data_IF_248816092494
#
_entry.id   IF_248816092494
#
_cell.length_a   1.000
_cell.length_b   1.000
_cell.length_c   1.000
_cell.angle_alpha   90.00
_cell.angle_beta   90.00
_cell.angle_gamma   90.00
#
_symmetry.space_group_name_H-M   'P 1'
#
loop_
_entity.id
_entity.type
_entity.pdbx_description
1 polymer ?
#
# COMPACT_ATOMS: atom_id res chain seq x y z
N UNK A 1 -17.79 7.90 -3.68
CA UNK A 1 -18.60 6.66 -2.77
C UNK A 1 -17.74 6.30 -1.56
N UNK A 2 -18.21 5.56 -0.59
CA UNK A 2 -17.61 5.10 0.77
C UNK A 2 -17.55 3.47 1.02
N UNK A 3 -16.55 3.09 1.53
CA UNK A 3 -16.47 1.68 1.90
C UNK A 3 -16.19 2.16 3.34
N UNK A 4 -16.71 1.44 4.33
CA UNK A 4 -16.02 0.86 5.73
C UNK A 4 -15.41 -0.80 5.66
N UNK A 5 -13.99 -0.35 5.78
CA UNK A 5 -13.25 -1.69 6.22
C UNK A 5 -13.52 -2.79 7.11
N UNK A 6 -14.56 -2.65 8.04
CA UNK A 6 -15.19 -3.63 8.66
C UNK A 6 -16.16 -4.55 8.44
N UNK A 7 -16.76 -3.97 7.48
CA UNK A 7 -17.60 -4.69 6.47
C UNK A 7 -17.34 -5.48 5.10
N UNK A 8 -15.76 -5.33 4.60
CA UNK A 8 -15.41 -6.09 3.69
C UNK A 8 -14.75 -7.69 3.83
N UNK A 9 -14.64 -8.23 3.62
CA UNK A 9 -13.86 -9.56 3.55
C UNK A 9 -12.26 -8.99 3.51
N UNK A 10 -11.69 -9.75 4.02
CA UNK A 10 -9.51 -9.86 4.14
C UNK A 10 -9.60 -9.72 2.59
N UNK A 11 -10.10 -10.65 1.58
CA UNK A 11 -9.06 -10.37 0.19
C UNK A 11 -10.05 -9.22 -0.26
N UNK A 12 -11.37 -8.25 -0.41
CA UNK A 12 -11.55 -7.25 -0.86
C UNK A 12 -10.89 -6.01 -0.12
N UNK A 13 -10.33 -6.17 1.37
CA UNK A 13 -9.48 -5.56 2.11
C UNK A 13 -8.39 -5.38 1.64
N UNK A 14 -7.87 -6.76 1.15
CA UNK A 14 -6.47 -6.56 0.35
C UNK A 14 -6.53 -5.90 -1.24
N UNK A 15 -7.42 -6.42 -1.80
CA UNK A 15 -7.32 -5.96 -3.21
C UNK A 15 -7.44 -4.15 -3.17
N UNK A 16 -8.30 -3.64 -2.26
CA UNK A 16 -8.45 -2.39 -1.99
C UNK A 16 -7.58 -1.71 -1.81
N UNK A 17 -6.88 -2.39 -0.70
CA UNK A 17 -5.57 -1.14 -0.17
C UNK A 17 -4.61 -1.71 -1.11
N UNK A 18 -3.97 -2.98 -1.57
CA UNK A 18 -2.97 -2.65 -2.53
C UNK A 18 -2.97 -1.74 -3.88
N UNK A 19 -4.34 -1.91 -4.45
CA UNK A 19 -4.52 -1.19 -5.56
C UNK A 19 -4.55 0.53 -5.46
N UNK A 20 -4.69 0.76 -4.17
CA UNK A 20 -4.64 2.51 -4.30
C UNK A 20 -3.19 3.11 -3.86
N UNK A 21 -2.35 2.15 -3.04
CA UNK A 21 -1.07 2.59 -2.66
C UNK A 21 0.51 2.26 -3.62
N UNK A 22 0.41 2.43 -4.89
CA UNK A 22 1.11 2.39 -5.65
C UNK A 22 2.35 3.69 -6.65
N UNK A 23 3.30 3.43 -6.59
CA UNK A 23 4.63 2.29 -6.50
C UNK A 23 4.25 2.04 -4.68
N UNK A 24 4.37 1.16 -4.18
CA UNK A 24 4.33 0.75 -2.81
C UNK A 24 5.95 0.62 -2.49
N UNK A 25 6.25 1.16 -1.23
CA UNK A 25 7.36 1.52 -0.89
C UNK A 25 7.77 -0.43 0.07
N UNK A 26 8.50 -0.39 0.38
CA UNK A 26 9.22 -1.62 1.07
C UNK A 26 9.83 -1.28 2.42
N UNK A 27 9.65 -1.56 3.47
CA UNK A 27 10.30 -1.20 4.89
C UNK A 27 10.96 -2.83 5.13
N UNK A 28 12.46 -2.33 5.71
CA UNK A 28 12.69 -3.61 6.37
C UNK A 28 12.54 -3.76 7.83
N UNK A 29 11.62 -4.49 8.52
CA UNK A 29 11.13 -3.80 9.97
C UNK A 29 12.13 -4.87 10.88
N UNK A 30 12.86 -4.63 11.30
CA UNK A 30 13.37 -5.21 12.63
C UNK A 30 12.56 -5.16 14.41
N UNK A 31 12.18 -6.10 14.71
CA UNK A 31 11.61 -6.43 15.98
C UNK A 31 12.42 -7.08 16.86
N UNK A 32 12.32 -7.45 18.36
CA UNK A 32 12.41 -8.19 19.27
C UNK A 32 11.46 -9.25 19.74
N UNK A 33 11.46 -10.23 19.81
CA UNK A 33 10.49 -11.03 20.95
C UNK A 33 10.26 -10.60 22.30
N UNK A 34 9.68 -10.70 23.43
CA UNK A 34 9.94 -10.62 24.63
C UNK A 34 10.82 -11.63 25.21
N UNK A 35 11.19 -13.00 24.56
CA UNK A 35 12.36 -13.32 24.90
C UNK A 35 13.97 -13.15 24.37
N UNK A 36 13.74 -11.80 23.59
CA UNK A 36 14.56 -11.47 22.83
C UNK A 36 15.39 -11.82 21.28
N UNK A 37 14.74 -13.04 21.14
CA UNK A 37 14.96 -12.78 19.70
C UNK A 37 14.67 -12.09 18.45
N UNK A 38 15.97 -11.71 17.89
CA UNK A 38 15.50 -10.96 16.53
C UNK A 38 15.02 -11.34 15.73
N UNK A 39 13.96 -10.70 14.76
CA UNK A 39 12.76 -10.90 13.87
C UNK A 39 13.39 -9.71 12.88
N UNK A 40 13.45 -10.13 11.66
CA UNK A 40 13.80 -8.93 10.03
C UNK A 40 12.40 -9.49 9.42
N UNK A 41 11.34 -8.74 8.77
CA UNK A 41 10.35 -8.77 8.05
C UNK A 41 10.34 -8.04 7.38
N UNK A 42 9.58 -7.87 5.80
CA UNK A 42 9.24 -7.10 4.84
C UNK A 42 7.74 -6.63 5.43
N UNK A 43 7.89 -4.93 5.10
CA UNK A 43 6.69 -4.43 5.58
C UNK A 43 6.06 -3.46 4.69
N UNK A 44 5.44 -3.41 4.01
CA UNK A 44 4.69 -2.87 2.67
C UNK A 44 3.73 -1.75 3.04
N UNK A 45 2.89 -1.48 4.01
CA UNK A 45 2.14 -0.74 4.32
C UNK A 45 2.59 0.56 5.89
N UNK A 46 3.48 0.82 5.63
CA UNK A 46 3.96 2.00 6.09
C UNK A 46 4.44 3.58 5.53
N UNK A 47 4.40 4.36 6.49
CA UNK A 47 4.95 5.86 5.52
C UNK A 47 5.80 6.86 6.55
N UNK A 48 7.00 6.71 5.91
CA UNK A 48 7.51 8.05 6.73
C UNK A 48 6.83 9.26 7.44
N UNK A 49 7.13 9.71 8.34
CA UNK A 49 6.09 11.01 9.17
C UNK A 49 7.17 12.05 9.34
N UNK A 50 8.16 11.81 9.87
CA UNK A 50 9.49 12.78 10.02
C UNK A 50 10.83 12.02 9.91
N UNK A 51 11.69 13.05 9.55
CA UNK A 51 13.12 13.15 9.85
C UNK A 51 13.24 13.55 10.89
N UNK A 52 13.30 14.54 11.91
CA UNK A 52 13.42 15.11 12.81
C UNK A 52 12.33 15.31 13.62
N UNK A 53 11.58 14.61 14.44
CA UNK A 53 12.38 13.48 15.18
C UNK A 53 11.96 12.26 14.13
N UNK A 54 13.33 11.20 14.06
CA UNK A 54 13.02 9.88 12.53
C UNK A 54 11.79 9.47 13.05
N UNK A 55 10.15 9.26 12.42
CA UNK A 55 9.68 9.02 12.40
C UNK A 55 9.04 8.01 11.74
N UNK A 56 8.73 6.67 11.75
CA UNK A 56 7.82 5.80 10.46
C UNK A 56 6.34 5.41 11.72
N UNK A 57 5.22 5.16 10.89
CA UNK A 57 4.16 5.04 11.30
C UNK A 57 3.47 3.65 10.22
N UNK A 58 2.97 3.27 10.96
CA UNK A 58 2.05 1.56 10.54
C UNK A 58 0.35 2.01 11.49
N UNK A 59 -0.52 2.16 10.72
CA UNK A 59 -1.72 2.74 10.65
C UNK A 59 -2.98 1.92 10.33
N UNK A 60 -3.91 1.31 11.07
CA UNK A 60 -4.91 1.21 10.52
C UNK A 60 -6.40 1.47 9.54
N UNK A 61 -6.60 1.63 8.19
CA UNK A 61 -7.35 1.68 7.67
C UNK A 61 -8.48 1.31 8.08
N UNK A 62 -9.48 2.63 8.25
CA UNK A 62 -11.08 2.38 8.94
C UNK A 62 -11.93 2.36 7.78
N UNK A 63 -11.86 3.48 6.92
CA UNK A 63 -13.06 3.85 5.73
C UNK A 63 -11.86 4.61 4.75
N UNK A 64 -12.77 3.73 3.92
CA UNK A 64 -11.75 4.52 1.80
C UNK A 64 -12.61 5.20 1.12
N UNK A 65 -12.41 6.29 1.28
CA UNK A 65 -13.59 7.35 0.36
C UNK A 65 -12.98 7.04 -0.94
N UNK A 66 -14.01 6.69 -2.39
CA UNK A 66 -13.41 7.30 -3.66
C UNK A 66 -13.93 7.68 -4.12
N UNK A 67 -13.28 8.86 -5.57
CA UNK A 67 -14.13 9.86 -6.35
C UNK A 67 -15.40 8.62 -7.04
N UNK A 68 -16.41 8.92 -7.65
CA UNK A 68 -17.40 8.45 -8.00
C UNK A 68 -16.79 7.85 -9.63
N UNK A 69 -16.01 9.00 -10.20
CA UNK A 69 -14.53 8.45 -11.47
C UNK A 69 -14.04 7.43 -11.23
N UNK A 70 -13.92 7.10 -10.13
CA UNK A 70 -12.42 6.24 -9.66
C UNK A 70 -12.16 4.87 -10.73
N UNK A 71 -11.70 5.10 -11.35
CA UNK A 71 -11.10 3.83 -12.41
C UNK A 71 -11.34 2.42 -11.99
N UNK A 72 -12.36 1.74 -12.03
CA UNK A 72 -12.14 0.35 -11.04
C UNK A 72 -12.65 -0.63 -12.10
N UNK A 73 -12.03 -1.70 -12.06
CA UNK A 73 -12.31 -3.05 -11.89
C UNK A 73 -13.31 -3.96 -12.13
N UNK A 74 -14.29 -3.95 -12.87
CA UNK A 74 -15.99 -5.00 -12.57
C UNK A 74 -15.84 -5.84 -12.13
N UNK A 75 -16.87 -6.21 -10.54
CA UNK A 75 -17.11 -7.22 -10.06
C UNK A 75 -15.63 -7.48 -8.80
N UNK A 76 -14.73 -6.29 -8.74
CA UNK A 76 -13.36 -6.05 -7.65
C UNK A 76 -13.93 -5.52 -6.92
N UNK A 77 -13.31 -5.27 -5.50
CA UNK A 77 -13.20 -4.11 -5.01
C UNK A 77 -11.49 -3.84 -5.57
N UNK A 78 -11.36 -3.12 -6.70
CA UNK A 78 -10.16 -2.80 -7.25
C UNK A 78 -9.63 -1.97 -7.71
N UNK A 79 -9.26 -0.97 -7.27
CA UNK A 79 -8.79 0.48 -8.62
C UNK A 79 -7.75 0.00 -9.38
N UNK A 80 -7.82 0.63 -10.74
CA UNK A 80 -7.35 0.61 -11.88
C UNK A 80 -5.73 0.92 -11.90
N UNK A 81 -4.89 0.77 -11.12
CA UNK A 81 -3.79 1.84 -10.66
C UNK A 81 -2.79 2.40 -11.57
N UNK A 82 -3.32 1.81 -12.65
CA UNK A 82 -2.26 2.28 -14.35
C UNK A 82 -3.50 3.45 -15.07
N UNK A 83 -4.76 3.10 -14.80
CA UNK A 83 -5.74 4.28 -15.01
C UNK A 83 -5.88 5.46 -14.06
N UNK A 84 -5.31 4.74 -12.83
CA UNK A 84 -5.36 6.15 -11.46
C UNK A 84 -4.09 7.39 -11.99
N UNK A 85 -3.00 7.16 -12.63
CA UNK A 85 -1.98 7.75 -12.83
C UNK A 85 -1.27 8.35 -11.30
N UNK A 86 -1.07 7.59 -10.91
CA UNK A 86 -0.15 7.74 -9.41
C UNK A 86 1.22 8.85 -9.91
N UNK A 87 1.29 8.86 -8.85
CA UNK A 87 2.94 10.25 -8.73
C UNK A 87 3.36 9.62 -7.52
N UNK A 88 4.70 8.73 -8.04
CA UNK A 88 5.59 8.78 -6.27
C UNK A 88 6.39 10.24 -6.25
N UNK A 89 6.66 9.96 -4.75
CA UNK A 89 7.73 11.56 -4.50
C UNK A 89 9.11 10.72 -4.48
N UNK A 90 10.21 11.38 -4.86
CA UNK A 90 11.90 10.76 -4.86
C UNK A 90 12.12 11.84 -4.14
N UNK A 91 13.65 11.80 -4.13
CA UNK A 91 14.58 12.86 -3.64
C UNK A 91 14.67 14.47 -4.12
N UNK A 92 14.30 15.01 -3.35
CA UNK A 92 14.33 16.53 -3.57
C UNK A 92 13.16 17.16 -4.40
N UNK A 93 13.27 17.84 -5.67
CA UNK A 93 11.93 18.03 -6.32
C UNK A 93 12.06 17.15 -7.51
N UNK A 94 12.81 15.80 -7.42
CA UNK A 94 11.95 14.70 -8.35
C UNK A 94 11.08 13.67 -7.72
N UNK A 95 9.95 13.35 -9.18
CA UNK A 95 8.63 12.19 -9.20
C UNK A 95 8.74 11.34 -9.79
N UNK A 96 8.41 10.66 -9.63
CA UNK A 96 8.14 9.24 -10.26
C UNK A 96 6.18 9.27 -11.20
N UNK A 97 6.16 8.75 -12.30
CA UNK A 97 4.87 8.49 -13.18
C UNK A 97 4.98 6.84 -12.60
N UNK A 98 3.84 6.11 -12.87
CA UNK A 98 3.78 4.48 -12.65
C UNK A 98 4.47 4.54 -14.26
N UNK A 99 5.55 3.44 -14.42
CA UNK A 99 6.32 3.17 -15.26
C UNK A 99 5.96 2.00 -15.95
N UNK A 100 6.88 1.13 -16.23
CA UNK A 100 6.77 -0.45 -17.02
C UNK A 100 5.76 -1.08 -16.24
N UNK A 101 4.87 -1.77 -16.37
CA UNK A 101 3.81 -2.75 -15.43
C UNK A 101 3.75 -3.90 -16.42
N UNK A 102 4.05 -4.97 -15.25
CA UNK A 102 3.96 -6.45 -15.72
C UNK A 102 3.78 -7.78 -14.49
N UNK A 103 2.81 -8.00 -15.35
CA UNK A 103 1.95 -9.31 -14.63
C UNK A 103 3.41 -10.45 -14.24
N UNK A 104 3.71 -11.05 -13.44
CA UNK A 104 4.68 -11.86 -12.69
C UNK A 104 3.47 -13.28 -11.99
N UNK A 105 3.48 -14.16 -12.39
CA UNK A 105 3.13 -15.36 -11.88
C UNK A 105 3.70 -15.61 -10.65
N UNK A 106 3.27 -15.84 -9.34
CA UNK A 106 3.46 -16.16 -8.19
C UNK A 106 4.37 -17.32 -8.42
N UNK A 107 5.91 -17.73 -8.01
CA UNK A 107 6.19 -18.55 -7.63
C UNK A 107 5.56 -19.64 -7.36
N UNK A 108 5.55 -21.16 -7.36
CA UNK A 108 5.25 -22.37 -6.76
C UNK A 108 5.95 -22.39 -5.53
N UNK A 109 4.81 -23.19 -4.56
CA UNK A 109 5.40 -23.15 -2.88
C UNK A 109 6.88 -23.97 -2.74
#
# INVERSE_FOLDING_TARGET
>A
MIFLTAELSGRERYQLLTSLVVPRPIAWVSTRSEAGAPNLAPFSYFAALSSSPFLVVIGEVLLVRLADAAPRVPGKHFVDSVALHPVGRLWGDWYSLLGETRSLPRPPA
#
